data_IF_814913869443
#
_entry.id   IF_814913869443
#
_cell.length_a   1.000
_cell.length_b   1.000
_cell.length_c   1.000
_cell.angle_alpha   90.00
_cell.angle_beta   90.00
_cell.angle_gamma   90.00
#
_symmetry.space_group_name_H-M   'P 1'
#
loop_
_entity.id
_entity.type
_entity.pdbx_description
1 polymer ?
#
# COMPACT_ATOMS: atom_id res chain seq x y z
N UNK A 1 24.84 6.66 78.63
CA UNK A 1 25.21 7.47 77.21
C UNK A 1 24.74 7.03 75.87
N UNK A 2 24.25 7.63 75.17
CA UNK A 2 24.13 6.94 74.22
C UNK A 2 24.98 6.84 73.11
N UNK A 3 25.07 6.12 71.66
CA UNK A 3 24.01 6.19 70.71
C UNK A 3 24.14 4.87 69.33
N UNK A 4 22.79 4.74 68.85
CA UNK A 4 22.41 3.79 67.98
C UNK A 4 22.74 4.21 66.74
N UNK A 5 23.42 3.58 65.69
CA UNK A 5 23.04 2.83 64.47
C UNK A 5 23.51 4.47 63.64
N UNK A 6 23.76 3.82 62.32
CA UNK A 6 22.88 3.30 60.72
C UNK A 6 23.90 3.73 59.93
N UNK A 7 23.81 2.76 58.78
CA UNK A 7 23.93 2.52 57.51
C UNK A 7 23.61 4.21 56.30
N UNK A 8 24.45 4.19 55.86
CA UNK A 8 24.14 4.68 54.47
C UNK A 8 23.97 3.54 53.38
N UNK A 9 23.37 3.34 52.48
CA UNK A 9 23.58 2.85 51.31
C UNK A 9 23.24 4.32 49.66
N UNK A 10 23.96 4.10 49.01
CA UNK A 10 23.44 4.91 48.23
C UNK A 10 22.66 4.28 47.21
N UNK A 11 21.58 4.50 46.65
CA UNK A 11 20.25 4.10 45.39
C UNK A 11 20.75 4.91 44.47
N UNK A 12 21.21 4.70 43.70
CA UNK A 12 20.89 5.63 42.05
C UNK A 12 20.16 5.10 41.27
N UNK A 13 18.88 6.18 41.25
CA UNK A 13 18.03 6.09 40.50
C UNK A 13 18.12 6.50 39.33
N UNK A 14 18.25 5.34 38.41
CA UNK A 14 18.51 5.18 36.66
C UNK A 14 17.35 5.53 36.04
N UNK A 15 16.45 6.76 36.03
CA UNK A 15 15.64 6.76 35.20
C UNK A 15 15.85 6.63 33.99
N UNK A 16 14.74 5.44 32.85
CA UNK A 16 14.81 4.79 31.67
C UNK A 16 14.10 6.07 31.41
N UNK A 17 13.97 6.65 30.79
CA UNK A 17 13.45 7.37 29.75
C UNK A 17 13.17 6.33 28.56
N UNK A 18 11.79 5.09 28.73
CA UNK A 18 11.32 4.61 27.51
C UNK A 18 11.21 5.14 26.23
N UNK A 19 11.56 5.73 25.15
CA UNK A 19 11.04 6.53 24.30
C UNK A 19 9.99 5.72 23.57
N UNK A 20 8.82 6.30 23.82
CA UNK A 20 7.93 5.52 23.32
C UNK A 20 7.25 5.49 21.61
N UNK A 21 8.47 4.86 21.23
CA UNK A 21 8.19 4.53 19.71
C UNK A 21 6.61 3.92 19.66
N UNK A 22 5.86 5.31 18.83
CA UNK A 22 4.51 5.55 18.64
C UNK A 22 3.69 4.15 18.09
N UNK A 23 3.32 3.11 18.96
CA UNK A 23 2.54 1.79 18.60
C UNK A 23 1.90 2.32 17.37
N UNK A 24 1.56 1.28 16.45
CA UNK A 24 1.04 1.37 15.43
C UNK A 24 -0.88 1.36 15.78
N UNK A 25 -1.59 2.20 15.68
CA UNK A 25 -2.89 2.80 16.25
C UNK A 25 -3.62 1.10 16.05
N UNK A 26 -4.44 1.05 16.62
CA UNK A 26 -5.59 -0.27 16.27
C UNK A 26 -6.98 0.39 15.92
N UNK A 27 -7.38 -0.56 14.85
CA UNK A 27 -9.01 -0.13 13.89
C UNK A 27 -9.63 -1.21 14.41
N UNK A 28 -10.64 -0.36 15.05
CA UNK A 28 -11.53 -1.39 15.52
C UNK A 28 -12.70 -1.80 14.37
N UNK A 29 -12.88 -3.57 14.30
CA UNK A 29 -13.49 -3.46 13.34
C UNK A 29 -15.05 -3.59 13.55
N UNK A 30 -16.58 -3.25 12.76
CA UNK A 30 -17.75 -3.25 12.65
C UNK A 30 -18.26 -4.68 13.25
N UNK A 31 -19.04 -4.93 14.43
CA UNK A 31 -19.64 -6.44 14.79
C UNK A 31 -19.57 -6.86 13.74
N UNK A 32 -19.54 -8.72 14.25
CA UNK A 32 -19.74 -9.77 12.73
C UNK A 32 -18.86 -9.36 11.89
N UNK A 33 -18.29 -8.58 11.81
CA UNK A 33 -16.65 -8.74 10.63
C UNK A 33 -16.19 -9.28 10.79
N UNK A 34 -15.68 -9.82 9.42
CA UNK A 34 -14.19 -11.18 9.52
C UNK A 34 -13.09 -10.45 8.82
N UNK A 35 -12.33 -10.19 9.71
CA UNK A 35 -11.00 -9.23 9.41
C UNK A 35 -9.81 -10.47 8.98
N UNK A 36 -8.60 -9.98 8.01
CA UNK A 36 -8.03 -11.21 8.39
C UNK A 36 -6.85 -9.92 8.02
N UNK A 37 -5.72 -10.12 8.14
CA UNK A 37 -4.08 -9.18 7.81
C UNK A 37 -4.00 -9.44 6.47
N UNK A 38 -3.29 -8.48 5.65
CA UNK A 38 -2.79 -8.29 4.44
C UNK A 38 -1.46 -8.66 4.43
N UNK A 39 -0.84 -7.66 5.39
CA UNK A 39 0.41 -7.10 5.43
C UNK A 39 1.06 -6.24 6.80
N UNK A 40 1.51 -7.15 7.37
CA UNK A 40 2.11 -6.39 8.54
C UNK A 40 3.43 -5.25 8.71
N UNK A 41 3.78 -5.66 7.77
CA UNK A 41 4.86 -4.60 7.39
C UNK A 41 4.93 -4.50 5.75
N UNK A 42 4.67 -3.01 4.99
CA UNK A 42 4.47 -3.26 3.60
C UNK A 42 4.86 -1.31 3.30
N UNK A 43 5.43 -1.23 2.21
CA UNK A 43 5.80 0.31 2.24
C UNK A 43 4.90 0.67 0.96
N UNK A 44 4.00 1.76 1.10
CA UNK A 44 2.92 2.23 0.28
C UNK A 44 3.58 3.46 -0.57
N UNK A 45 3.68 4.20 -1.75
CA UNK A 45 4.64 4.92 -1.96
C UNK A 45 5.86 5.50 -1.23
N UNK A 46 6.68 4.25 -0.71
CA UNK A 46 7.86 4.36 -0.24
C UNK A 46 7.81 5.12 1.48
N UNK A 47 5.96 5.11 1.41
CA UNK A 47 5.91 5.40 3.49
C UNK A 47 5.56 3.44 3.90
N UNK A 48 6.04 3.29 5.12
CA UNK A 48 5.70 2.13 6.03
C UNK A 48 4.72 2.22 6.26
N UNK A 49 3.54 1.27 6.07
CA UNK A 49 2.07 0.88 6.40
C UNK A 49 1.65 -0.05 6.63
N UNK A 50 1.21 -0.76 7.75
CA UNK A 50 0.13 -2.25 7.51
C UNK A 50 -1.00 -1.98 7.03
N UNK A 51 -1.35 -3.31 5.83
CA UNK A 51 -2.78 -3.49 5.72
C UNK A 51 -3.45 -4.41 5.97
N UNK A 52 -5.10 -4.23 6.33
CA UNK A 52 -6.03 -5.52 6.56
C UNK A 52 -7.24 -5.70 5.78
N UNK A 53 -7.82 -6.33 5.78
CA UNK A 53 -9.29 -6.30 4.69
C UNK A 53 -10.29 -7.06 5.32
N UNK A 54 -11.46 -6.22 5.42
CA UNK A 54 -12.56 -7.46 6.16
C UNK A 54 -13.62 -7.73 5.73
N UNK A 55 -14.74 -8.35 5.22
CA UNK A 55 -16.16 -8.57 5.08
C UNK A 55 -17.46 -8.16 5.88
N UNK A 56 -18.53 -7.49 5.88
CA UNK A 56 -19.47 -7.05 6.95
C UNK A 56 -20.65 -7.76 5.77
N UNK A 57 -21.49 -8.14 6.92
CA UNK A 57 -22.97 -7.88 6.13
C UNK A 57 -23.75 -7.01 6.54
N UNK A 58 -23.23 -6.04 6.88
CA UNK A 58 -24.25 -4.71 7.46
C UNK A 58 -23.82 -3.40 6.21
N UNK A 59 -24.49 -2.66 5.55
CA UNK A 59 -24.59 -1.74 4.61
C UNK A 59 -23.23 -0.62 4.68
N UNK A 60 -22.95 -0.36 3.33
CA UNK A 60 -22.24 0.60 3.30
C UNK A 60 -22.06 2.08 4.30
N UNK A 61 -23.32 2.46 4.11
CA UNK A 61 -23.80 3.72 4.94
C UNK A 61 -23.51 3.58 6.94
N UNK A 62 -24.35 2.26 7.03
CA UNK A 62 -23.84 1.57 8.33
C UNK A 62 -22.15 1.53 9.08
N UNK A 63 -21.51 1.09 8.25
CA UNK A 63 -20.01 1.32 8.16
C UNK A 63 -19.58 2.12 8.26
N UNK A 64 -19.74 3.17 7.10
CA UNK A 64 -19.39 4.61 7.13
C UNK A 64 -19.88 5.39 9.08
N UNK A 65 -21.13 5.14 9.34
CA UNK A 65 -21.66 6.06 10.60
C UNK A 65 -20.98 5.04 11.79
N UNK A 66 -20.21 4.05 11.61
CA UNK A 66 -19.70 3.35 12.47
C UNK A 66 -18.13 3.89 12.79
N UNK A 67 -17.70 4.40 12.18
CA UNK A 67 -16.18 4.78 12.01
C UNK A 67 -16.68 6.04 11.81
N UNK A 68 -17.29 7.00 11.66
CA UNK A 68 -17.81 8.52 12.12
C UNK A 68 -17.89 8.48 14.02
N UNK A 69 -18.46 7.62 14.64
CA UNK A 69 -18.84 7.58 16.10
C UNK A 69 -17.48 7.10 16.69
N UNK A 70 -16.31 6.54 16.21
CA UNK A 70 -15.45 6.16 16.49
C UNK A 70 -14.47 7.04 16.60
N UNK A 71 -15.14 8.35 15.07
CA UNK A 71 -13.30 9.28 15.03
C UNK A 71 -14.70 10.52 15.07
N UNK A 72 -15.36 10.92 15.98
CA UNK A 72 -15.99 12.04 15.97
C UNK A 72 -15.25 13.45 15.62
N UNK A 73 -15.72 14.07 14.45
CA UNK A 73 -14.75 15.51 14.44
C UNK A 73 -13.95 15.18 13.30
N UNK A 74 -12.94 13.80 13.46
CA UNK A 74 -11.90 13.73 13.19
C UNK A 74 -11.52 12.69 12.06
N UNK A 75 -12.50 12.99 11.33
CA UNK A 75 -12.64 11.98 9.94
C UNK A 75 -12.97 12.83 8.91
N UNK A 76 -12.19 12.28 7.72
CA UNK A 76 -12.71 13.14 6.26
C UNK A 76 -13.40 11.88 5.89
N UNK A 77 -14.63 11.64 4.71
CA UNK A 77 -15.11 10.89 3.83
C UNK A 77 -14.41 11.53 2.42
N UNK A 78 -14.34 10.80 1.45
CA UNK A 78 -14.46 10.80 0.17
C UNK A 78 -14.54 9.69 -0.98
N UNK A 79 -15.72 10.23 -2.38
CA UNK A 79 -15.50 9.50 -3.30
C UNK A 79 -14.83 9.08 -4.11
N UNK A 80 -13.97 7.51 -4.35
CA UNK A 80 -13.40 7.67 -5.58
C UNK A 80 -13.38 6.35 -6.51
N UNK A 81 -14.43 6.65 -7.63
CA UNK A 81 -14.87 5.70 -8.40
C UNK A 81 -16.73 5.00 -7.56
N UNK A 82 -16.36 3.72 -7.74
CA UNK A 82 -17.22 2.76 -6.43
C UNK A 82 -17.12 3.11 -5.01
N UNK A 83 -15.87 3.25 -4.72
CA UNK A 83 -15.45 3.25 -3.00
C UNK A 83 -16.26 4.76 -2.50
N UNK A 84 -16.04 4.32 -1.31
CA UNK A 84 -16.04 5.56 -0.03
C UNK A 84 -14.46 4.94 0.58
N UNK A 85 -14.31 6.36 0.98
CA UNK A 85 -12.91 6.63 1.74
C UNK A 85 -13.00 7.09 3.11
N UNK A 86 -12.42 6.47 4.19
CA UNK A 86 -12.58 7.33 5.07
C UNK A 86 -11.72 7.65 5.87
N UNK A 87 -10.80 8.79 6.01
CA UNK A 87 -9.59 9.02 6.44
C UNK A 87 -9.81 9.78 8.20
N UNK A 88 -8.66 9.40 8.32
CA UNK A 88 -8.20 9.72 9.92
C UNK A 88 -7.14 9.55 10.51
N UNK A 89 -6.74 10.90 11.09
CA UNK A 89 -5.31 11.05 11.56
C UNK A 89 -4.99 10.97 12.90
N UNK A 90 -4.36 9.75 13.15
CA UNK A 90 -3.50 9.21 14.67
C UNK A 90 -2.38 9.50 14.94
N UNK A 91 -2.08 10.65 15.69
CA UNK A 91 -0.67 10.73 15.72
C UNK A 91 0.30 10.86 14.87
N UNK A 92 1.06 10.20 15.10
CA UNK A 92 2.39 9.97 13.44
C UNK A 92 1.51 8.92 12.58
N UNK A 93 0.36 8.89 12.66
CA UNK A 93 -0.31 7.94 11.58
C UNK A 93 -1.91 8.15 11.43
N UNK A 94 -1.31 7.93 9.18
CA UNK A 94 -2.99 8.30 9.41
C UNK A 94 -3.39 7.07 8.45
N UNK A 95 -5.06 6.72 9.07
CA UNK A 95 -5.16 5.47 8.94
C UNK A 95 -6.92 5.86 7.60
N UNK A 96 -6.65 4.99 6.42
CA UNK A 96 -7.74 4.74 5.57
C UNK A 96 -8.78 3.84 5.91
N UNK A 97 -9.77 4.00 5.87
CA UNK A 97 -11.17 2.66 5.28
C UNK A 97 -11.49 2.69 4.14
N UNK A 98 -11.11 2.35 3.43
CA UNK A 98 -11.67 2.29 2.13
C UNK A 98 -12.53 1.38 1.78
N UNK A 99 -13.70 1.37 1.88
CA UNK A 99 -14.81 0.58 1.53
C UNK A 99 -15.74 0.38 0.29
N UNK A 100 -15.89 -0.74 -0.42
CA UNK A 100 -16.63 -1.05 -1.06
C UNK A 100 -18.33 -1.80 -1.18
N UNK A 101 -19.01 -1.72 -1.02
CA UNK A 101 -20.40 -2.38 -1.37
C UNK A 101 -20.35 -3.09 -2.35
N UNK A 102 -21.01 -4.82 -1.58
CA UNK A 102 -20.42 -6.28 -2.76
C UNK A 102 -22.22 -6.64 -2.04
N UNK A 103 -22.41 -7.66 -2.83
CA UNK A 103 -23.92 -8.48 -2.60
C UNK A 103 -24.18 -8.92 -1.07
N UNK A 104 -24.40 -7.85 -0.54
CA UNK A 104 -25.15 -8.06 0.70
C UNK A 104 -24.84 -7.37 1.55
N UNK A 105 -23.81 -6.70 1.45
CA UNK A 105 -22.57 -6.20 2.59
C UNK A 105 -21.56 -5.48 2.14
N UNK A 106 -20.82 -5.17 2.91
CA UNK A 106 -19.61 -3.73 2.69
C UNK A 106 -18.10 -4.98 2.80
N UNK A 107 -17.10 -4.73 1.55
CA UNK A 107 -16.13 -4.96 1.85
C UNK A 107 -14.66 -3.84 2.47
N UNK A 108 -14.20 -3.73 2.98
CA UNK A 108 -13.47 -2.78 3.31
C UNK A 108 -11.90 -3.05 3.39
N UNK A 109 -11.16 -2.69 2.99
CA UNK A 109 -9.48 -2.65 3.18
C UNK A 109 -9.00 -0.99 4.31
N UNK A 110 -8.20 -1.59 5.23
CA UNK A 110 -7.53 -0.86 6.34
C UNK A 110 -6.35 -0.32 5.88
N UNK A 111 -5.84 0.79 5.71
CA UNK A 111 -4.63 1.15 5.62
C UNK A 111 -4.31 1.85 6.68
N UNK A 112 -3.21 1.50 7.43
CA UNK A 112 -2.37 2.29 8.76
C UNK A 112 -1.47 2.46 7.77
N UNK A 113 -0.89 4.40 7.55
CA UNK A 113 0.34 4.79 7.19
C UNK A 113 1.06 5.27 8.05
N UNK A 114 2.58 5.14 8.41
CA UNK A 114 3.40 6.56 8.76
C UNK A 114 3.25 7.46 7.81
N UNK A 115 2.88 8.66 8.98
CA UNK A 115 3.17 9.89 8.13
C UNK A 115 4.24 10.10 7.60
N UNK A 116 5.52 10.34 6.67
CA UNK A 116 6.64 11.18 6.07
C UNK A 116 6.93 11.83 7.37
N UNK A 117 8.32 11.97 7.66
CA UNK A 117 9.12 12.95 8.35
C UNK A 117 9.12 14.33 7.51
N UNK A 118 9.08 15.41 8.41
CA UNK A 118 9.68 16.63 7.70
C UNK A 118 10.64 16.66 6.87
N UNK A 119 10.33 17.47 5.35
CA UNK A 119 11.53 17.11 4.41
C UNK A 119 11.69 15.78 3.78
N UNK A 120 11.19 14.65 3.93
CA UNK A 120 10.93 13.49 3.77
C UNK A 120 9.92 13.30 2.56
N UNK A 121 10.54 13.00 1.24
CA UNK A 121 9.57 13.39 -0.18
C UNK A 121 10.32 11.68 -0.81
N UNK A 122 9.39 10.72 -0.67
CA UNK A 122 9.98 9.45 -0.97
C UNK A 122 9.56 9.37 -2.89
N UNK A 123 10.68 9.18 -3.61
CA UNK A 123 11.03 8.83 -4.79
C UNK A 123 10.05 7.71 -5.58
N UNK A 124 9.05 7.69 -6.43
CA UNK A 124 8.35 6.68 -6.81
C UNK A 124 8.56 5.77 -8.11
N UNK A 125 8.90 4.57 -8.38
CA UNK A 125 9.16 4.02 -9.22
C UNK A 125 11.23 3.77 -9.02
N UNK A 126 11.91 4.04 -7.82
CA UNK A 126 13.49 4.15 -8.25
C UNK A 126 13.43 2.69 -8.77
N UNK A 127 14.50 3.02 -9.50
CA UNK A 127 15.35 1.36 -10.20
C UNK A 127 14.63 0.72 -10.92
N UNK A 128 12.86 0.93 -11.31
CA UNK A 128 12.75 0.46 -12.60
C UNK A 128 12.48 1.37 -13.73
N UNK A 129 12.70 1.03 -14.92
CA UNK A 129 12.97 1.22 -16.25
C UNK A 129 11.45 1.86 -16.44
N UNK A 130 11.39 3.37 -17.15
CA UNK A 130 9.56 3.47 -17.49
C UNK A 130 10.33 4.23 -18.78
N UNK A 131 8.97 4.27 -19.59
CA UNK A 131 9.14 5.17 -20.65
C UNK A 131 8.96 6.58 -20.58
N UNK A 132 9.70 7.03 -21.72
CA UNK A 132 9.84 8.84 -20.70
C UNK A 132 8.67 9.78 -21.17
N UNK A 133 8.30 10.40 -20.43
CA UNK A 133 6.52 10.58 -19.90
C UNK A 133 5.73 10.10 -18.99
N UNK A 134 6.21 8.94 -18.68
CA UNK A 134 5.43 8.10 -18.10
C UNK A 134 5.41 8.38 -16.07
N UNK A 135 4.64 8.91 -15.46
CA UNK A 135 4.21 9.12 -13.84
C UNK A 135 4.56 7.63 -13.58
N UNK A 136 4.80 7.64 -12.47
CA UNK A 136 4.36 7.07 -11.41
C UNK A 136 3.92 6.91 -10.35
N UNK A 137 2.23 6.76 -10.56
CA UNK A 137 1.11 7.20 -9.37
C UNK A 137 0.95 6.13 -8.11
N UNK A 138 1.76 4.31 -8.26
CA UNK A 138 1.65 4.04 -6.74
C UNK A 138 2.89 3.26 -6.94
N UNK A 139 3.66 3.21 -6.34
CA UNK A 139 4.87 1.89 -5.81
C UNK A 139 4.47 1.15 -4.27
N UNK A 140 4.14 -0.19 -4.66
CA UNK A 140 4.02 -0.63 -3.52
C UNK A 140 4.86 -2.43 -3.04
N UNK A 141 5.51 -1.95 -2.37
CA UNK A 141 6.52 -3.22 -1.82
C UNK A 141 6.09 -3.92 -0.33
N UNK A 142 5.61 -5.31 -0.50
CA UNK A 142 5.64 -6.34 0.78
C UNK A 142 6.78 -6.67 1.24
N UNK A 143 7.09 -6.04 2.56
CA UNK A 143 8.57 -6.16 3.01
C UNK A 143 8.38 -7.89 3.91
N UNK A 144 6.68 -8.21 4.43
CA UNK A 144 6.87 -9.39 5.20
C UNK A 144 6.45 -10.73 3.92
N UNK A 145 7.03 -11.05 2.98
CA UNK A 145 7.33 -11.58 2.03
C UNK A 145 8.08 -12.17 1.56
N UNK A 146 8.40 -13.46 1.14
CA UNK A 146 10.11 -14.09 1.23
C UNK A 146 10.66 -13.39 -0.39
N UNK A 147 10.05 -12.77 -1.32
CA UNK A 147 10.33 -12.45 -2.36
C UNK A 147 9.89 -11.24 -2.04
N UNK A 148 9.49 -10.24 -1.26
CA UNK A 148 9.56 -8.57 -1.39
C UNK A 148 8.80 -8.13 -2.94
N UNK A 149 7.90 -9.10 -3.40
CA UNK A 149 6.39 -8.55 -3.85
C UNK A 149 6.32 -6.54 -4.03
N UNK A 150 6.47 -6.46 -4.96
CA UNK A 150 6.84 -5.14 -5.99
C UNK A 150 5.68 -4.81 -6.59
N UNK A 151 4.74 -3.88 -6.35
CA UNK A 151 3.88 -3.79 -7.71
C UNK A 151 3.67 -1.78 -7.65
N UNK A 152 3.72 -1.79 -9.04
CA UNK A 152 3.63 -0.41 -9.40
C UNK A 152 3.00 -0.14 -10.85
N UNK A 153 2.38 1.16 -10.16
CA UNK A 153 1.36 1.67 -11.33
C UNK A 153 1.37 3.11 -12.03
N UNK A 154 1.91 2.70 -13.13
CA UNK A 154 2.62 3.69 -14.21
C UNK A 154 1.59 4.56 -15.42
N UNK A 155 1.64 5.66 -15.56
CA UNK A 155 0.46 6.15 -16.41
C UNK A 155 1.51 7.19 -17.33
N UNK A 156 0.31 6.60 -18.74
CA UNK A 156 1.46 7.84 -19.86
C UNK A 156 0.37 8.06 -20.87
N UNK A 157 0.47 8.59 -22.01
CA UNK A 157 -0.64 8.22 -23.08
C UNK A 157 -0.44 7.77 -24.43
N UNK A 158 0.58 6.78 -24.34
CA UNK A 158 1.59 6.02 -25.06
C UNK A 158 0.30 4.65 -24.85
N UNK A 159 0.11 3.61 -26.12
CA UNK A 159 -0.76 3.41 -26.47
C UNK A 159 -0.38 2.01 -25.70
N UNK A 160 -1.47 0.86 -25.44
CA UNK A 160 -0.70 0.08 -24.89
C UNK A 160 -0.08 -1.20 -25.21
N UNK A 161 0.05 -1.18 -26.97
CA UNK A 161 0.92 -1.45 -27.86
C UNK A 161 2.42 -0.93 -27.52
N UNK A 162 2.54 0.22 -27.87
CA UNK A 162 3.71 1.05 -27.29
C UNK A 162 4.57 0.69 -26.21
N UNK A 163 3.66 0.62 -25.23
CA UNK A 163 4.61 0.47 -23.93
C UNK A 163 4.83 -1.01 -23.74
N UNK A 164 3.84 -1.83 -24.08
CA UNK A 164 4.18 -3.48 -24.30
C UNK A 164 5.80 -3.52 -25.58
N UNK A 165 5.77 -2.86 -26.31
CA UNK A 165 6.78 -3.13 -27.26
C UNK A 165 8.15 -2.75 -26.48
N UNK A 166 8.37 -1.31 -25.22
CA UNK A 166 9.02 -0.65 -24.50
C UNK A 166 9.62 -1.64 -23.87
N UNK A 167 8.80 -2.33 -22.88
CA UNK A 167 9.14 -3.41 -21.86
C UNK A 167 9.80 -4.79 -22.68
N UNK A 168 8.94 -5.24 -23.53
CA UNK A 168 9.45 -6.43 -24.15
C UNK A 168 11.50 -6.17 -25.00
N UNK A 169 11.56 -4.92 -25.37
CA UNK A 169 12.70 -4.87 -25.81
C UNK A 169 13.22 -4.92 -24.66
N UNK A 170 13.15 -3.64 -23.49
CA UNK A 170 14.01 -3.37 -22.40
C UNK A 170 14.33 -4.79 -21.50
N UNK A 171 13.18 -5.34 -21.14
CA UNK A 171 13.34 -6.49 -20.41
C UNK A 171 14.04 -7.68 -20.97
N UNK A 172 14.25 -8.25 -22.38
CA UNK A 172 15.08 -8.77 -23.14
C UNK A 172 16.59 -7.98 -23.02
N UNK A 173 16.78 -6.96 -22.97
CA UNK A 173 17.92 -6.48 -23.45
C UNK A 173 18.85 -6.55 -21.71
N UNK A 174 17.68 -6.90 -20.19
CA UNK A 174 18.78 -7.33 -19.14
C UNK A 174 18.47 -8.94 -19.25
N UNK A 175 18.28 -9.42 -20.07
CA UNK A 175 18.42 -10.99 -20.22
C UNK A 175 16.65 -11.45 -19.81
N UNK A 176 15.71 -10.49 -19.30
CA UNK A 176 14.69 -11.25 -18.81
C UNK A 176 14.35 -12.12 -19.76
N UNK A 177 13.45 -13.47 -19.95
CA UNK A 177 12.78 -14.29 -20.92
C UNK A 177 11.26 -13.81 -20.66
N UNK A 178 10.55 -13.14 -22.21
CA UNK A 178 9.66 -13.19 -22.07
C UNK A 178 8.35 -14.72 -22.42
N UNK A 179 7.56 -14.96 -21.35
CA UNK A 179 7.36 -16.30 -21.37
C UNK A 179 5.86 -16.25 -21.70
N UNK A 180 4.86 -14.98 -21.56
CA UNK A 180 3.86 -14.76 -22.17
C UNK A 180 3.83 -13.67 -22.53
N UNK A 181 3.24 -12.79 -23.69
CA UNK A 181 2.99 -11.73 -24.35
C UNK A 181 2.38 -11.84 -25.82
N UNK A 182 1.57 -12.57 -26.28
CA UNK A 182 1.13 -13.19 -27.14
C UNK A 182 -0.57 -12.07 -27.10
N UNK A 183 -0.94 -11.45 -28.16
CA UNK A 183 -2.17 -10.86 -28.61
C UNK A 183 -2.11 -9.61 -28.81
N UNK A 184 -1.22 -8.65 -28.18
CA UNK A 184 -1.06 -7.30 -28.23
C UNK A 184 -0.85 -6.82 -29.66
N UNK A 185 -1.84 -5.95 -30.06
CA UNK A 185 -2.12 -5.16 -31.38
C UNK A 185 -1.87 -3.38 -31.17
N UNK A 186 -1.84 -2.84 -32.24
CA UNK A 186 -2.12 -1.56 -31.86
C UNK A 186 -3.33 -0.96 -31.89
N UNK A 187 -4.38 -1.78 -32.10
CA UNK A 187 -5.76 -1.32 -32.30
C UNK A 187 -6.12 -2.03 -30.14
N UNK A 188 -5.55 -2.52 -29.58
CA UNK A 188 -5.83 -3.39 -28.35
C UNK A 188 -5.27 -2.24 -27.09
N UNK A 189 -6.60 -2.37 -26.32
CA UNK A 189 -7.02 -1.48 -25.59
C UNK A 189 -6.58 -2.15 -24.34
N UNK A 190 -5.82 -3.64 -24.13
CA UNK A 190 -5.42 -4.24 -23.26
C UNK A 190 -4.01 -4.93 -23.58
N UNK A 191 -3.09 -4.83 -23.36
CA UNK A 191 -2.24 -6.21 -23.14
C UNK A 191 -1.44 -6.55 -22.01
N UNK A 192 -0.59 -8.04 -21.96
CA UNK A 192 -0.32 -8.12 -20.86
C UNK A 192 1.00 -8.91 -21.64
N UNK A 193 1.81 -9.20 -20.54
CA UNK A 193 3.26 -9.75 -20.63
C UNK A 193 3.67 -10.06 -19.46
N UNK A 194 4.44 -11.59 -19.53
CA UNK A 194 4.87 -12.40 -18.13
C UNK A 194 6.50 -12.26 -18.67
N UNK A 195 7.15 -12.36 -17.67
CA UNK A 195 8.89 -12.57 -18.01
C UNK A 195 9.31 -13.35 -16.71
N UNK A 196 10.09 -14.07 -17.00
CA UNK A 196 11.31 -14.72 -16.22
C UNK A 196 12.33 -14.13 -16.46
N UNK A 197 13.61 -14.64 -14.70
CA UNK A 197 14.77 -14.44 -15.05
C UNK A 197 15.57 -15.57 -13.98
N UNK A 198 16.71 -15.68 -14.11
CA UNK A 198 17.60 -17.01 -13.92
C UNK A 198 17.65 -16.27 -12.73
N UNK A 199 17.65 -17.02 -11.50
CA UNK A 199 17.48 -17.05 -10.08
C UNK A 199 15.78 -16.99 -9.66
N UNK A 200 14.90 -17.75 -10.35
CA UNK A 200 13.45 -17.26 -10.15
C UNK A 200 12.54 -16.48 -10.36
N UNK A 201 13.31 -15.14 -10.29
CA UNK A 201 12.48 -14.06 -10.07
C UNK A 201 11.37 -13.96 -11.93
N UNK A 202 10.08 -13.38 -11.21
CA UNK A 202 8.89 -13.16 -12.32
C UNK A 202 9.02 -11.79 -12.70
N UNK A 203 8.07 -11.54 -13.26
CA UNK A 203 7.62 -9.63 -13.65
C UNK A 203 6.45 -10.20 -14.15
N UNK A 204 4.99 -9.74 -14.24
CA UNK A 204 4.12 -9.41 -14.89
C UNK A 204 3.59 -7.80 -15.31
N UNK A 205 3.55 -7.71 -16.32
CA UNK A 205 2.72 -6.53 -16.76
C UNK A 205 1.35 -6.43 -17.21
N UNK A 206 0.41 -6.12 -17.03
CA UNK A 206 -0.94 -5.50 -16.90
C UNK A 206 -1.06 -3.93 -17.15
N UNK A 207 -1.70 -4.04 -18.73
CA UNK A 207 -1.41 -2.50 -19.86
C UNK A 207 -3.12 -2.41 -20.18
N UNK A 208 -3.70 -1.43 -19.65
CA UNK A 208 -5.00 -0.70 -19.99
C UNK A 208 -4.96 0.48 -20.54
N UNK A 209 -6.01 0.60 -21.46
CA UNK A 209 -6.22 2.11 -22.04
C UNK A 209 -7.66 2.83 -21.46
N UNK A 210 -8.37 3.72 -20.89
CA UNK A 210 -9.53 4.14 -20.27
C UNK A 210 -9.86 5.15 -21.43
N UNK A 211 -11.01 5.37 -21.12
CA UNK A 211 -11.74 6.24 -21.96
C UNK A 211 -11.17 7.55 -22.37
N UNK A 212 -10.18 8.39 -21.63
CA UNK A 212 -9.63 9.14 -21.64
C UNK A 212 -8.20 9.32 -22.18
N UNK A 213 -8.37 8.01 -22.86
CA UNK A 213 -6.83 7.80 -23.78
C UNK A 213 -5.71 7.62 -22.77
N UNK A 214 -5.74 7.77 -21.36
CA UNK A 214 -4.82 7.32 -20.59
C UNK A 214 -4.69 5.84 -20.83
N UNK A 215 -2.77 5.79 -20.52
CA UNK A 215 -3.13 4.12 -20.36
C UNK A 215 -1.70 4.15 -19.09
N UNK A 216 -3.01 3.05 -17.88
CA UNK A 216 -2.04 2.21 -16.93
C UNK A 216 -1.57 1.44 -17.11
N UNK A 217 -0.33 1.13 -16.39
CA UNK A 217 0.24 -0.12 -16.77
C UNK A 217 0.95 -0.50 -15.16
N UNK A 218 0.27 -1.67 -15.12
CA UNK A 218 0.41 -2.44 -13.80
C UNK A 218 1.50 -3.41 -13.61
N UNK A 219 2.81 -3.14 -12.77
CA UNK A 219 3.83 -3.89 -13.24
C UNK A 219 3.87 -4.80 -11.48
N UNK A 220 4.05 -6.20 -11.51
CA UNK A 220 3.84 -6.90 -10.62
C UNK A 220 5.68 -7.59 -10.62
N UNK A 221 6.78 -7.64 -9.40
CA UNK A 221 7.68 -7.86 -9.05
C UNK A 221 7.97 -8.92 -8.12
N UNK A 222 8.54 -10.23 -8.56
CA UNK A 222 8.57 -11.44 -7.35
C UNK A 222 9.84 -12.21 -7.45
#
# INVERSE_FOLDING_TARGET
MAGIRAMAALSACTLLCAGHASAWPTVRLPEQSKGEVVSEHLKYNGLDMKSSRFVSSKGLEDIVAFYAGQWPGQHVVDEVGSKTIIGHAEGRHYVTVELEAVGGGTRGTVGIMKMPDPGQTPTLGEGFYRPAGTDVVSDIVYLDTPNQTRTLVLENELSPYVNQQHYLRRMRAEGWKAVESAGCRPSSTQCVARFERSGGAKMALAISRDEKMLTSTVVTIE
#
